data_IF_976519834566
#
_entry.id   IF_976519834566
#
_cell.length_a   1.000
_cell.length_b   1.000
_cell.length_c   1.000
_cell.angle_alpha   90.00
_cell.angle_beta   90.00
_cell.angle_gamma   90.00
#
_symmetry.space_group_name_H-M   'P 1'
#
loop_
_entity.id
_entity.type
_entity.pdbx_description
1 polymer ?
#
# COMPACT_ATOMS: atom_id res chain seq x y z
N UNK A 1 16.46 -10.86 2.21
CA UNK A 1 17.15 -11.94 1.07
C UNK A 1 16.69 -12.56 0.14
N UNK A 2 16.21 -12.41 -1.33
CA UNK A 2 15.90 -12.74 -2.31
C UNK A 2 15.64 -14.34 -2.48
N UNK A 3 14.17 -14.95 -2.73
CA UNK A 3 13.94 -16.29 -2.97
C UNK A 3 13.87 -16.74 -4.24
N UNK A 4 13.80 -17.57 -4.47
CA UNK A 4 13.47 -17.99 -6.04
C UNK A 4 12.46 -19.42 -5.90
N UNK A 5 11.34 -19.33 -6.04
CA UNK A 5 10.22 -20.44 -5.82
C UNK A 5 9.20 -20.29 -6.69
N UNK A 6 9.21 -19.33 -7.71
CA UNK A 6 8.27 -19.42 -8.31
C UNK A 6 8.48 -20.45 -9.46
N UNK A 7 7.99 -21.41 -9.55
CA UNK A 7 8.16 -22.58 -10.87
C UNK A 7 8.10 -21.89 -12.12
N UNK A 8 7.05 -21.32 -12.56
CA UNK A 8 6.67 -20.67 -13.60
C UNK A 8 7.27 -19.35 -14.26
N UNK A 9 8.32 -18.82 -13.42
CA UNK A 9 8.69 -17.81 -13.39
C UNK A 9 10.49 -18.18 -12.58
N UNK A 10 11.03 -18.62 -12.78
CA UNK A 10 12.54 -19.46 -11.96
C UNK A 10 13.08 -18.13 -11.49
N UNK A 11 13.96 -17.40 -12.70
CA UNK A 11 14.28 -16.17 -12.38
C UNK A 11 14.13 -14.91 -11.32
N UNK A 12 12.82 -15.37 -11.22
CA UNK A 12 12.07 -14.04 -10.44
C UNK A 12 12.15 -14.12 -9.33
N UNK A 13 13.06 -12.83 -8.55
CA UNK A 13 13.58 -12.85 -7.43
C UNK A 13 12.58 -12.48 -6.34
N UNK A 14 11.83 -13.18 -5.28
CA UNK A 14 10.83 -12.57 -4.44
C UNK A 14 11.47 -12.18 -3.48
N UNK A 15 11.04 -11.29 -2.49
CA UNK A 15 11.51 -10.36 -1.57
C UNK A 15 10.54 -10.39 -0.66
N UNK A 16 10.47 -10.30 0.48
CA UNK A 16 9.53 -10.47 1.55
C UNK A 16 10.04 -9.24 2.46
N UNK A 17 9.92 -7.83 2.42
CA UNK A 17 10.20 -6.96 3.37
C UNK A 17 9.57 -7.40 4.90
N UNK A 18 10.42 -7.02 5.61
CA UNK A 18 9.91 -7.43 7.35
C UNK A 18 10.07 -6.43 7.76
N UNK A 19 8.83 -5.66 8.91
CA UNK A 19 8.98 -4.51 9.55
C UNK A 19 8.84 -4.87 10.83
N UNK A 20 10.26 -5.06 11.82
CA UNK A 20 9.64 -5.28 13.16
C UNK A 20 8.83 -4.43 14.54
N UNK A 21 8.48 -3.70 13.96
CA UNK A 21 7.57 -2.18 14.69
C UNK A 21 6.40 -3.45 14.41
N UNK A 22 5.38 -3.11 15.73
CA UNK A 22 4.03 -3.66 15.98
C UNK A 22 2.88 -3.47 15.18
N UNK A 23 3.11 -1.61 15.29
CA UNK A 23 1.67 -0.95 14.34
C UNK A 23 2.88 0.35 13.87
N UNK A 24 1.79 0.79 13.04
CA UNK A 24 1.99 2.47 12.79
C UNK A 24 1.55 2.76 14.01
N UNK A 25 2.65 3.97 14.56
CA UNK A 25 2.17 5.18 15.87
C UNK A 25 1.44 6.83 15.17
N UNK A 26 1.22 7.09 16.15
CA UNK A 26 1.12 8.63 16.08
C UNK A 26 2.16 9.28 15.60
N UNK A 27 2.02 10.00 14.35
CA UNK A 27 3.27 10.79 14.05
C UNK A 27 4.27 9.68 13.39
N UNK A 28 3.91 9.02 13.10
CA UNK A 28 5.15 7.71 12.16
C UNK A 28 4.96 8.59 10.84
N UNK A 29 6.43 8.35 10.00
CA UNK A 29 6.39 8.72 8.53
C UNK A 29 7.23 8.09 7.69
N UNK A 30 6.81 6.69 7.00
CA UNK A 30 7.16 5.84 6.29
C UNK A 30 7.27 6.21 5.17
N UNK A 31 8.58 6.02 4.35
CA UNK A 31 9.16 6.19 3.04
C UNK A 31 9.87 5.12 2.41
N UNK A 32 8.94 4.36 1.09
CA UNK A 32 9.40 3.46 0.99
C UNK A 32 9.94 3.77 -0.49
N UNK A 33 11.15 3.15 -0.99
CA UNK A 33 11.56 3.40 -2.56
C UNK A 33 11.90 2.16 -2.80
N UNK A 34 11.12 1.74 -3.83
CA UNK A 34 11.08 0.51 -4.97
C UNK A 34 11.94 0.89 -5.94
N UNK A 35 12.97 0.88 -6.31
CA UNK A 35 13.50 1.05 -8.24
C UNK A 35 13.73 -0.62 -8.42
N UNK A 36 13.19 -0.62 -9.78
CA UNK A 36 13.73 -1.93 -10.38
C UNK A 36 14.22 -1.50 -11.71
N UNK A 37 15.37 -1.79 -11.82
CA UNK A 37 16.55 -1.28 -13.02
C UNK A 37 16.06 -1.53 -14.54
N UNK A 38 16.32 -1.13 -15.44
CA UNK A 38 16.89 -2.13 -16.84
C UNK A 38 16.44 -3.08 -17.19
N UNK A 39 15.27 -3.89 -17.34
CA UNK A 39 15.19 -5.40 -17.54
C UNK A 39 15.29 -6.49 -16.62
N UNK A 40 15.71 -5.45 -15.41
CA UNK A 40 15.35 -6.45 -14.12
C UNK A 40 13.92 -6.64 -13.76
N UNK A 41 13.57 -8.13 -13.18
CA UNK A 41 12.60 -8.15 -12.21
C UNK A 41 12.22 -8.43 -10.94
N UNK A 42 11.35 -8.62 -10.00
CA UNK A 42 10.88 -8.20 -8.78
C UNK A 42 9.51 -8.77 -8.30
N UNK A 43 9.18 -9.57 -7.60
CA UNK A 43 7.96 -9.43 -6.57
C UNK A 43 8.27 -9.48 -5.38
N UNK A 44 8.15 -8.18 -5.18
CA UNK A 44 8.12 -7.88 -3.97
C UNK A 44 6.77 -7.72 -2.56
N UNK A 45 6.46 -8.66 -1.84
CA UNK A 45 5.68 -8.38 -0.65
C UNK A 45 5.99 -8.41 0.94
N UNK A 46 5.24 -7.95 1.92
CA UNK A 46 5.26 -7.90 2.98
C UNK A 46 5.24 -8.94 3.89
N UNK A 47 5.75 -9.10 4.74
CA UNK A 47 5.54 -10.51 5.97
C UNK A 47 4.47 -10.47 6.91
N UNK A 48 3.64 -9.22 6.75
CA UNK A 48 2.69 -8.92 7.72
C UNK A 48 2.02 -7.88 7.36
N UNK A 49 0.50 -7.46 7.66
CA UNK A 49 -0.20 -6.16 7.64
C UNK A 49 0.58 -5.12 7.79
N UNK A 50 0.17 -4.09 7.15
CA UNK A 50 0.64 -2.32 7.95
C UNK A 50 -0.78 -2.58 8.97
N UNK A 51 -0.60 -2.65 10.33
CA UNK A 51 -1.17 -1.75 11.80
C UNK A 51 -0.90 -0.71 11.59
N UNK A 52 -2.28 0.16 11.49
CA UNK A 52 -2.35 1.50 11.96
C UNK A 52 -2.91 1.87 13.17
N UNK A 53 -2.18 2.62 14.16
CA UNK A 53 -2.91 1.98 15.69
C UNK A 53 -3.67 3.35 16.03
N UNK A 54 -4.05 3.65 16.97
CA UNK A 54 -5.62 4.45 17.47
C UNK A 54 -4.58 6.01 17.95
N UNK A 55 -4.80 6.85 17.37
CA UNK A 55 -3.82 8.33 17.66
C UNK A 55 -5.30 9.69 18.66
N UNK A 56 -4.32 10.17 19.74
CA UNK A 56 -5.05 11.06 20.43
C UNK A 56 -4.75 12.14 19.43
N UNK A 57 -3.67 12.84 18.72
CA UNK A 57 -3.55 13.58 18.21
C UNK A 57 -2.76 13.26 16.70
N UNK A 58 -2.38 14.00 15.58
CA UNK A 58 -2.06 14.21 14.80
C UNK A 58 -2.41 13.06 13.40
N UNK A 59 -1.32 12.67 12.71
CA UNK A 59 -1.87 10.93 12.17
C UNK A 59 0.08 10.49 12.00
N UNK A 60 -0.49 9.11 11.00
CA UNK A 60 0.62 8.77 10.46
C UNK A 60 0.68 9.06 9.36
N UNK A 61 1.91 8.50 8.58
CA UNK A 61 1.21 8.88 7.21
C UNK A 61 2.75 7.52 6.45
N UNK A 62 2.96 7.05 5.11
CA UNK A 62 3.60 6.80 4.24
C UNK A 62 3.62 7.19 2.85
N UNK A 63 4.41 7.25 2.46
CA UNK A 63 4.95 7.65 1.16
C UNK A 63 5.88 6.43 0.32
N UNK A 64 5.17 6.29 -0.98
CA UNK A 64 5.71 5.11 -2.08
C UNK A 64 6.40 5.98 -3.08
N UNK A 65 7.41 5.77 -3.36
CA UNK A 65 7.84 6.12 -4.73
C UNK A 65 8.74 4.49 -5.30
N UNK A 66 7.66 4.42 -6.76
CA UNK A 66 8.14 3.17 -7.26
C UNK A 66 8.53 3.76 -8.71
N UNK A 67 9.92 3.09 -8.92
CA UNK A 67 10.39 2.94 -10.85
C UNK A 67 10.48 1.64 -10.87
N UNK A 68 10.27 1.68 -12.48
CA UNK A 68 10.27 0.72 -13.27
C UNK A 68 10.97 1.28 -14.76
N UNK A 69 12.14 0.91 -15.13
CA UNK A 69 13.19 0.96 -15.63
C UNK A 69 12.52 0.14 -17.31
N UNK A 70 12.89 0.59 -18.24
CA UNK A 70 12.76 0.26 -19.49
C UNK A 70 12.78 -1.73 -19.48
N UNK A 71 11.70 -2.15 -19.97
CA UNK A 71 11.46 -3.61 -20.10
C UNK A 71 11.80 -4.13 -18.52
N UNK A 72 11.10 -4.17 -17.93
CA UNK A 72 11.39 -4.32 -16.23
C UNK A 72 9.75 -5.11 -15.86
N UNK A 73 10.13 -5.26 -14.84
CA UNK A 73 8.84 -6.44 -14.32
C UNK A 73 8.52 -6.25 -12.50
N UNK A 74 7.32 -5.75 -12.09
CA UNK A 74 7.39 -6.09 -11.11
C UNK A 74 6.24 -6.17 -10.40
N UNK A 75 6.12 -7.03 -9.43
CA UNK A 75 5.00 -7.35 -8.60
C UNK A 75 4.91 -6.89 -7.16
N UNK A 76 4.33 -5.62 -7.01
CA UNK A 76 4.25 -5.03 -5.82
C UNK A 76 2.66 -5.52 -5.09
N UNK A 77 2.82 -6.54 -4.00
CA UNK A 77 1.82 -7.30 -3.58
C UNK A 77 1.91 -7.42 -1.58
N UNK A 78 1.58 -6.03 -1.18
CA UNK A 78 1.71 -6.14 0.08
C UNK A 78 0.73 -6.77 0.97
N UNK A 79 1.27 -7.19 2.40
CA UNK A 79 -0.42 -7.42 2.95
C UNK A 79 -1.24 -6.04 3.57
N UNK A 80 -2.77 -6.91 3.72
CA UNK A 80 -3.32 -5.53 4.01
C UNK A 80 -2.95 -4.47 4.54
N UNK A 81 -3.63 -3.13 4.85
CA UNK A 81 -3.50 -2.40 6.10
C UNK A 81 -5.09 -2.56 6.74
N UNK A 82 -4.69 -2.41 8.04
CA UNK A 82 -5.73 -2.39 8.84
C UNK A 82 -5.78 -1.47 9.90
N UNK A 83 -6.83 -0.43 9.50
CA UNK A 83 -6.76 0.91 10.68
C UNK A 83 -7.64 0.20 11.69
N UNK A 84 -6.81 0.88 13.04
CA UNK A 84 -7.54 0.37 14.44
C UNK A 84 -8.51 1.28 14.45
N UNK A 85 -9.59 1.38 15.65
CA UNK A 85 -10.21 2.27 15.64
C UNK A 85 -9.93 4.04 16.46
N UNK A 86 -10.57 5.22 15.14
CA UNK A 86 -9.46 6.41 15.84
C UNK A 86 -8.29 6.90 15.59
N UNK A 87 -8.04 5.96 14.46
CA UNK A 87 -6.49 6.16 13.34
C UNK A 87 -6.87 6.94 12.42
N UNK A 88 -5.51 7.80 12.13
CA UNK A 88 -5.37 8.90 10.86
C UNK A 88 -4.19 8.12 10.08
N UNK A 89 -4.60 7.54 8.85
CA UNK A 89 -3.55 7.74 8.07
C UNK A 89 -3.73 7.84 6.32
N UNK A 90 -2.70 8.38 6.02
CA UNK A 90 -2.36 8.99 4.74
C UNK A 90 -1.20 8.63 4.17
N UNK A 91 -1.70 7.50 3.30
CA UNK A 91 -0.66 7.29 2.10
C UNK A 91 -0.50 8.13 0.74
N UNK A 92 0.89 7.94 -0.27
CA UNK A 92 0.71 8.95 -1.01
C UNK A 92 1.94 7.91 -1.80
N UNK A 93 1.45 7.29 -3.32
CA UNK A 93 2.01 6.30 -3.79
C UNK A 93 2.25 7.00 -5.14
N UNK A 94 3.63 7.10 -5.95
CA UNK A 94 3.95 7.50 -6.75
C UNK A 94 4.62 6.64 -7.54
N UNK A 95 4.22 6.29 -8.97
CA UNK A 95 4.69 5.33 -10.05
C UNK A 95 5.18 5.96 -11.54
N UNK A 96 6.43 5.46 -11.43
CA UNK A 96 7.16 6.26 -12.58
C UNK A 96 7.03 4.72 -13.56
N UNK A 97 6.82 4.68 -14.71
CA UNK A 97 7.09 3.47 -15.59
C UNK A 97 7.42 3.79 -16.55
N UNK A 98 8.21 2.86 -16.99
CA UNK A 98 8.39 3.18 -18.75
C UNK A 98 7.49 2.56 -19.68
N UNK A 99 7.29 2.95 -20.81
CA UNK A 99 6.40 2.33 -21.93
C UNK A 99 6.20 0.81 -21.80
N UNK A 100 7.39 0.27 -22.02
CA UNK A 100 7.64 -1.39 -21.92
C UNK A 100 7.23 -1.99 -20.83
N UNK A 101 7.22 -1.53 -19.65
CA UNK A 101 7.06 -1.79 -18.70
C UNK A 101 6.04 -3.09 -18.39
N UNK A 102 5.97 -3.97 -17.47
CA UNK A 102 4.74 -4.55 -17.33
C UNK A 102 5.07 -4.64 -15.00
N UNK A 103 3.58 -4.14 -14.82
CA UNK A 103 3.74 -3.92 -13.36
C UNK A 103 2.40 -4.17 -12.85
N UNK A 104 2.29 -5.33 -11.67
CA UNK A 104 1.29 -5.25 -10.38
C UNK A 104 1.24 -4.12 -9.60
N UNK A 105 0.41 -3.62 -9.22
CA UNK A 105 0.71 -3.75 -7.96
C UNK A 105 -1.07 -3.65 -7.29
N UNK A 106 -1.32 -3.73 -6.14
CA UNK A 106 -2.47 -4.35 -5.15
C UNK A 106 -2.12 -3.22 -3.85
N UNK A 107 -2.98 -2.58 -3.15
CA UNK A 107 -3.43 -1.96 -1.95
C UNK A 107 -4.84 -2.66 -1.48
N UNK A 108 -4.42 -3.37 -0.23
CA UNK A 108 -5.69 -3.50 0.36
C UNK A 108 -6.61 -2.67 1.21
N UNK A 109 -7.36 -2.59 2.01
CA UNK A 109 -7.62 -1.48 3.12
C UNK A 109 -8.68 -2.98 3.48
N UNK A 110 -8.35 -3.38 4.87
CA UNK A 110 -9.34 -3.40 5.60
C UNK A 110 -10.54 -2.64 6.27
N UNK A 111 -11.44 -3.32 6.81
CA UNK A 111 -12.49 -2.25 7.53
C UNK A 111 -11.87 -2.24 8.86
N UNK A 112 -10.58 -2.37 9.22
CA UNK A 112 -10.45 -2.64 10.91
C UNK A 112 -10.42 -3.73 11.80
N UNK A 113 -10.29 -3.77 12.38
CA UNK A 113 -10.04 -5.62 13.49
C UNK A 113 -11.20 -6.04 13.50
N UNK A 114 -11.92 -6.17 12.65
CA UNK A 114 -13.09 -6.79 12.73
C UNK A 114 -13.89 -8.02 13.46
N UNK A 115 -12.37 -8.20 13.92
CA UNK A 115 -13.18 -9.74 15.06
C UNK A 115 -12.63 -9.33 16.45
N UNK A 116 -12.43 -8.24 16.66
CA UNK A 116 -11.49 -7.26 18.35
C UNK A 116 -12.67 -7.06 19.09
N UNK A 117 -13.22 -5.74 18.67
CA UNK A 117 -14.00 -4.76 19.28
C UNK A 117 -15.15 -4.10 18.04
N UNK A 118 -16.47 -4.37 18.60
CA UNK A 118 -17.03 -3.61 17.60
C UNK A 118 -16.96 -2.35 17.08
N UNK A 119 -16.39 -1.58 17.67
CA UNK A 119 -16.04 -0.06 17.29
C UNK A 119 -14.50 -0.10 16.49
N UNK A 120 -13.98 -1.00 16.09
CA UNK A 120 -12.87 -1.02 15.54
C UNK A 120 -13.51 -1.56 13.78
N UNK A 121 -14.67 -1.99 13.67
CA UNK A 121 -15.19 -1.95 12.09
C UNK A 121 -15.66 -0.51 11.67
N UNK A 122 -14.86 -0.03 10.59
CA UNK A 122 -14.68 0.99 10.34
C UNK A 122 -14.99 2.07 11.77
N UNK A 123 -13.91 2.30 12.16
CA UNK A 123 -13.95 2.97 13.72
C UNK A 123 -13.00 3.88 13.37
N UNK A 124 -12.09 3.90 12.63
CA UNK A 124 -10.66 4.95 12.15
C UNK A 124 -11.59 6.17 11.99
N UNK A 125 -10.73 7.57 11.55
CA UNK A 125 -11.29 8.68 11.84
C UNK A 125 -10.91 9.04 9.70
N UNK A 126 -9.86 8.57 9.60
CA UNK A 126 -9.65 8.84 8.45
C UNK A 126 -8.28 8.34 7.89
N UNK A 127 -8.96 7.12 6.53
CA UNK A 127 -7.93 6.94 5.73
C UNK A 127 -8.03 7.73 3.93
N UNK A 128 -6.54 8.40 3.55
CA UNK A 128 -6.35 8.47 2.69
C UNK A 128 -5.62 7.94 1.93
N UNK A 129 -5.77 7.75 0.34
CA UNK A 129 -5.51 7.01 -0.32
C UNK A 129 -5.04 7.44 -1.50
N UNK A 130 -3.77 8.01 -2.09
CA UNK A 130 -3.72 8.54 -3.68
C UNK A 130 -2.73 7.87 -3.96
N UNK A 131 -2.72 7.42 -5.47
CA UNK A 131 -2.24 6.71 -5.81
C UNK A 131 -1.98 7.18 -7.27
N UNK A 132 -0.89 7.67 -8.30
CA UNK A 132 -0.31 8.33 -8.96
C UNK A 132 0.45 7.40 -9.98
N UNK A 133 0.22 6.94 -11.30
CA UNK A 133 1.13 6.65 -12.03
C UNK A 133 1.50 7.19 -13.65
N UNK A 134 2.84 7.69 -13.56
CA UNK A 134 3.38 8.90 -14.79
C UNK A 134 4.21 7.34 -15.59
N UNK A 135 4.19 8.03 -17.01
CA UNK A 135 5.12 7.63 -17.49
C UNK A 135 6.90 8.07 -17.26
N UNK A 136 7.85 7.37 -17.82
CA UNK A 136 8.80 7.80 -17.80
C UNK A 136 8.94 9.44 -18.51
N UNK A 137 7.58 9.60 -19.53
CA UNK A 137 7.98 11.07 -19.73
C UNK A 137 6.70 12.00 -19.60
N UNK A 138 6.56 11.74 -18.17
CA UNK A 138 5.67 12.68 -17.13
C UNK A 138 4.31 12.64 -17.41
N UNK A 139 3.76 11.75 -18.53
CA UNK A 139 2.53 11.25 -19.14
C UNK A 139 1.94 10.71 -18.05
N UNK A 140 0.66 11.39 -17.66
CA UNK A 140 0.28 10.76 -16.52
C UNK A 140 -0.83 9.38 -17.41
N UNK A 141 -1.18 8.40 -16.59
CA UNK A 141 -1.59 6.92 -16.82
C UNK A 141 -2.89 6.94 -16.16
N UNK A 142 -2.47 7.30 -14.98
CA UNK A 142 -3.45 6.23 -13.93
C UNK A 142 -3.33 7.34 -12.40
N UNK A 143 -4.60 7.87 -12.27
CA UNK A 143 -4.49 8.35 -10.85
C UNK A 143 -6.10 7.84 -10.06
N UNK A 144 -5.53 7.57 -8.69
CA UNK A 144 -6.84 7.17 -7.64
C UNK A 144 -6.30 8.24 -6.60
N UNK A 145 -7.70 8.88 -5.93
CA UNK A 145 -7.75 9.12 -4.96
C UNK A 145 -8.97 8.93 -3.88
N UNK A 146 -9.27 8.35 -2.67
CA UNK A 146 -10.26 8.06 -2.24
C UNK A 146 -9.74 8.51 -0.84
N UNK A 147 -10.54 9.31 0.04
CA UNK A 147 -10.74 9.74 1.48
C UNK A 147 -12.10 8.90 2.26
N UNK A 148 -11.85 7.96 2.98
CA UNK A 148 -12.48 7.12 3.89
C UNK A 148 -12.76 8.04 5.22
N UNK A 149 -13.82 8.28 5.68
CA UNK A 149 -14.17 9.22 6.86
C UNK A 149 -15.33 8.60 7.49
N UNK A 150 -15.23 7.26 8.08
CA UNK A 150 -16.77 6.44 8.64
C UNK A 150 -17.28 7.21 9.63
N UNK A 151 -16.87 8.30 10.33
CA UNK A 151 -17.76 9.15 11.30
C UNK A 151 -18.71 10.18 10.47
N UNK A 152 -18.05 10.65 9.23
CA UNK A 152 -19.08 11.40 8.87
C UNK A 152 -19.80 10.57 7.80
N UNK A 153 -19.49 9.47 6.91
CA UNK A 153 -20.26 8.85 5.79
C UNK A 153 -19.94 7.33 5.97
N UNK A 154 -21.09 6.29 6.32
CA UNK A 154 -21.22 5.28 6.79
C UNK A 154 -21.04 4.33 5.56
N UNK A 155 -19.58 3.53 5.72
CA UNK A 155 -18.99 3.03 4.64
C UNK A 155 -19.79 1.38 4.42
N UNK A 156 -20.04 1.00 5.59
CA UNK A 156 -21.13 -0.19 5.33
C UNK A 156 -22.41 -0.21 4.73
N UNK A 157 -22.56 -0.10 3.46
CA UNK A 157 -23.45 0.02 2.30
C UNK A 157 -23.03 -0.60 1.24
N UNK A 158 -24.41 -1.19 0.65
CA UNK A 158 -24.04 -1.62 -0.70
C UNK A 158 -23.57 -0.64 -2.02
N UNK A 159 -22.87 -1.22 -2.19
CA UNK A 159 -21.99 -0.37 -3.15
C UNK A 159 -20.23 0.38 -3.05
N UNK A 160 -20.28 0.13 -1.46
CA UNK A 160 -19.43 0.92 -0.90
C UNK A 160 -17.98 -0.46 -0.46
N UNK A 161 -18.95 -0.96 0.96
CA UNK A 161 -17.68 -2.03 1.57
C UNK A 161 -19.08 -2.80 2.27
N UNK A 162 -19.58 -3.64 1.89
CA UNK A 162 -21.04 -4.54 2.54
C UNK A 162 -19.84 -5.79 3.29
#
# INVERSE_FOLDING_TARGET
KALYWDEMMPQLPCVTMISTSGCLLQGDRQALDIIVEKGACAHVTTQSATKVHMMEANYATQFQNIIVEEDGYLEYLPDPIIPHRNSRFITDTRINIHPSVTMIYSEILMSGRKYHHQDEQFGFDIFSSHIRAESSSNKELFVEKYILEPKKEQLMTTAVMD
#
